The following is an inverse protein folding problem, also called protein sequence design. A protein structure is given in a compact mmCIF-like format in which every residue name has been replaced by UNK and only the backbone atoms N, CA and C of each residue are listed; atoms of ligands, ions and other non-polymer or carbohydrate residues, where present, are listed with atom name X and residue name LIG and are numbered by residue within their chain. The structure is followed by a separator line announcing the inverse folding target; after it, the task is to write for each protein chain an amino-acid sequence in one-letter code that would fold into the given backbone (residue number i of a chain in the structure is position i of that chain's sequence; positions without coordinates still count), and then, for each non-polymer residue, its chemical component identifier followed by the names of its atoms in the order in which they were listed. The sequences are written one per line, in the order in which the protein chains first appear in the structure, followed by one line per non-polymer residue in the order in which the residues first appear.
data_IF_107855768395
#
_entry.id   IF_107855768395
#
_cell.length_a   1.000
_cell.length_b   1.000
_cell.length_c   1.000
_cell.angle_alpha   90.00
_cell.angle_beta   90.00
_cell.angle_gamma   90.00
#
_symmetry.space_group_name_H-M   'P 1'
#
loop_
_entity.id
_entity.type
_entity.pdbx_description
1 polymer ?
#
# COMPACT_ATOMS: atom_id res chain seq x y z
N UNK A 1 10.74 24.05 3.73
CA UNK A 1 9.67 23.12 4.71
C UNK A 1 8.40 23.40 3.44
N UNK A 2 7.51 22.35 3.72
CA UNK A 2 6.22 22.38 2.79
C UNK A 2 5.03 23.03 3.21
N UNK A 3 5.19 24.41 2.82
CA UNK A 3 4.70 25.44 3.39
C UNK A 3 2.70 25.76 2.82
N UNK A 4 3.08 24.88 2.11
CA UNK A 4 1.76 24.66 0.81
C UNK A 4 1.18 23.21 0.94
N UNK A 5 1.93 22.25 1.68
CA UNK A 5 1.25 21.16 1.82
C UNK A 5 -0.26 20.59 3.08
N UNK A 6 -1.29 20.17 2.24
CA UNK A 6 -2.49 19.78 2.71
C UNK A 6 -2.59 18.17 3.11
N UNK A 7 -2.66 17.96 4.69
CA UNK A 7 -2.46 16.75 5.05
C UNK A 7 -3.97 16.44 5.13
N UNK A 8 -4.37 14.82 4.71
CA UNK A 8 -6.04 14.48 5.21
C UNK A 8 -5.61 12.55 5.49
N UNK A 9 -6.46 12.62 6.76
CA UNK A 9 -6.38 11.82 7.18
C UNK A 9 -8.11 11.10 6.70
N UNK A 10 -8.02 9.59 5.57
CA UNK A 10 -8.96 9.39 4.92
C UNK A 10 -9.74 8.66 5.84
N UNK A 11 -11.36 8.23 6.01
CA UNK A 11 -11.57 7.05 6.81
C UNK A 11 -11.37 5.94 5.52
N UNK A 12 -11.09 4.35 6.39
CA UNK A 12 -11.12 3.64 5.74
C UNK A 12 -12.43 2.23 6.37
N UNK A 13 -12.98 2.18 5.36
CA UNK A 13 -14.48 1.76 5.85
C UNK A 13 -14.33 -0.13 5.80
N UNK A 14 -12.89 -0.47 5.26
CA UNK A 14 -12.72 -1.73 5.17
C UNK A 14 -11.31 -2.45 5.60
N UNK A 15 -10.30 -1.06 6.22
CA UNK A 15 -9.24 -1.44 7.16
C UNK A 15 -9.17 -1.17 8.25
N UNK A 16 -8.26 -1.58 8.93
CA UNK A 16 -7.70 -1.10 10.35
C UNK A 16 -6.95 0.02 10.07
N UNK A 17 -6.40 0.39 9.21
CA UNK A 17 -5.37 1.78 8.79
C UNK A 17 -6.19 2.58 8.04
N UNK A 18 -5.96 3.85 8.77
CA UNK A 18 -6.40 4.92 7.81
C UNK A 18 -5.54 5.57 7.09
N UNK A 19 -5.93 5.89 6.06
CA UNK A 19 -4.75 6.08 4.61
C UNK A 19 -4.12 7.62 5.27
N UNK A 20 -3.30 7.93 4.81
CA UNK A 20 -2.63 9.55 4.72
C UNK A 20 -2.39 9.87 3.52
N UNK A 21 -3.30 10.95 3.12
CA UNK A 21 -3.39 11.90 1.94
C UNK A 21 -2.63 12.81 2.18
N UNK A 22 -1.04 13.01 1.23
CA UNK A 22 -0.49 14.41 1.36
C UNK A 22 -0.91 15.06 0.00
N UNK A 23 -1.24 16.04 0.10
CA UNK A 23 -1.62 16.90 -1.51
C UNK A 23 -0.26 18.13 -0.90
N UNK A 24 0.86 18.37 -2.30
CA UNK A 24 1.56 18.98 -2.73
C UNK A 24 1.17 20.25 -3.92
N UNK A 25 0.81 21.42 -3.38
CA UNK A 25 0.87 22.27 -3.77
C UNK A 25 2.75 23.03 -4.77
N UNK A 26 2.61 22.65 -5.47
CA UNK A 26 3.84 22.44 -6.71
C UNK A 26 3.72 23.06 -8.29
N UNK A 27 4.15 23.46 -8.73
CA UNK A 27 4.02 23.76 -10.12
C UNK A 27 4.79 22.66 -10.74
N UNK A 28 3.89 22.40 -11.66
CA UNK A 28 4.49 20.88 -12.47
C UNK A 28 5.48 20.23 -11.48
N UNK A 29 4.37 19.06 -10.48
CA UNK A 29 4.66 17.79 -10.21
C UNK A 29 4.88 17.18 -11.78
N UNK A 30 5.67 17.02 -12.70
CA UNK A 30 5.84 16.09 -13.71
C UNK A 30 4.92 15.20 -14.12
N UNK A 31 3.76 15.29 -14.93
CA UNK A 31 3.00 14.26 -15.30
C UNK A 31 3.56 12.84 -15.56
N UNK A 32 3.94 12.20 -14.60
CA UNK A 32 4.57 11.10 -14.80
C UNK A 32 3.16 10.54 -15.60
N UNK A 33 3.27 10.44 -17.01
CA UNK A 33 2.48 10.06 -17.89
C UNK A 33 2.69 8.27 -17.65
N UNK A 34 3.53 8.18 -16.58
CA UNK A 34 2.71 6.20 -16.59
C UNK A 34 2.08 6.45 -15.30
N UNK A 35 1.19 5.62 -15.89
CA UNK A 35 -0.20 5.25 -14.46
C UNK A 35 0.71 4.32 -13.54
N UNK A 36 0.17 4.46 -12.33
CA UNK A 36 0.83 3.93 -11.60
C UNK A 36 0.36 2.34 -11.65
N UNK A 37 1.50 1.62 -12.08
CA UNK A 37 1.10 0.23 -12.40
C UNK A 37 1.09 -0.56 -10.71
N UNK A 38 0.69 -1.36 -10.20
CA UNK A 38 1.50 -1.85 -9.29
C UNK A 38 1.62 -2.94 -9.94
N UNK A 39 3.30 -3.41 -10.23
CA UNK A 39 3.76 -4.17 -11.64
C UNK A 39 3.69 -5.68 -11.05
N UNK A 40 3.25 -6.23 -9.74
CA UNK A 40 2.72 -7.47 -8.96
C UNK A 40 4.24 -8.50 -9.38
N UNK A 41 5.52 -7.61 -9.42
CA UNK A 41 6.11 -8.62 -9.25
C UNK A 41 6.94 -9.66 -8.12
N UNK A 42 6.25 -9.45 -7.33
CA UNK A 42 6.25 -10.13 -6.10
C UNK A 42 6.00 -11.38 -6.73
N UNK A 43 4.62 -11.29 -7.46
CA UNK A 43 3.74 -12.86 -7.93
C UNK A 43 4.92 -13.43 -8.50
N UNK A 44 6.07 -13.45 -9.57
CA UNK A 44 6.99 -13.94 -9.82
C UNK A 44 7.92 -14.69 -9.29
N UNK A 45 7.97 -14.36 -7.65
CA UNK A 45 8.65 -14.97 -7.03
C UNK A 45 8.18 -16.84 -6.51
N UNK A 46 8.95 -17.75 -7.29
CA UNK A 46 8.65 -18.94 -6.41
C UNK A 46 8.13 -19.35 -4.89
N UNK A 47 8.84 -18.61 -4.41
CA UNK A 47 8.73 -18.97 -2.98
C UNK A 47 7.58 -18.58 -2.67
N UNK A 48 7.20 -17.33 -3.25
CA UNK A 48 6.05 -16.03 -2.54
C UNK A 48 4.98 -17.35 -2.25
N UNK A 49 4.27 -18.09 -2.88
CA UNK A 49 2.84 -18.85 -2.80
C UNK A 49 3.05 -19.77 -1.31
N UNK A 50 4.49 -20.85 -1.35
CA UNK A 50 4.68 -21.32 -0.01
C UNK A 50 4.64 -20.75 1.29
N UNK A 51 5.77 -19.55 0.94
CA UNK A 51 5.71 -18.37 2.17
C UNK A 51 4.52 -17.81 2.73
N UNK A 52 3.12 -17.02 1.88
CA UNK A 52 2.37 -16.98 1.72
C UNK A 52 1.40 -17.90 2.82
N UNK A 53 0.97 -18.98 1.96
CA UNK A 53 0.39 -20.21 2.32
C UNK A 53 0.76 -20.47 4.15
N UNK A 54 2.13 -20.78 4.47
CA UNK A 54 2.81 -21.14 5.42
C UNK A 54 2.79 -19.90 6.54
N UNK A 55 2.51 -18.80 6.25
CA UNK A 55 1.89 -17.77 6.76
C UNK A 55 0.63 -17.70 7.61
N UNK A 56 -0.21 -18.10 6.41
CA UNK A 56 -1.88 -17.96 7.11
C UNK A 56 -2.17 -19.10 7.83
N UNK A 57 -1.00 -20.58 6.93
CA UNK A 57 -2.00 -21.79 7.70
C UNK A 57 -1.29 -21.80 9.23
N UNK A 58 0.11 -20.66 10.02
CA UNK A 58 0.22 -20.48 11.08
C UNK A 58 -0.56 -19.97 12.50
N UNK A 59 -1.34 -19.06 11.47
CA UNK A 59 -2.84 -18.33 12.27
C UNK A 59 -3.77 -19.20 12.89
N UNK A 60 -3.92 -20.05 11.57
CA UNK A 60 -5.11 -21.31 12.24
C UNK A 60 -4.65 -22.14 12.98
N UNK A 61 -3.40 -21.79 13.20
CA UNK A 61 -2.47 -23.00 14.39
C UNK A 61 -2.45 -22.77 16.11
N UNK A 62 -2.63 -21.50 16.14
CA UNK A 62 -2.84 -20.95 17.30
C UNK A 62 -4.19 -21.12 18.59
N UNK A 63 -5.63 -21.71 18.03
CA UNK A 63 -6.52 -21.63 18.10
C UNK A 63 -7.22 -22.32 19.10
N UNK A 64 -6.02 -23.68 18.50
CA UNK A 64 -6.18 -25.28 19.31
C UNK A 64 -5.29 -25.43 20.79
#
# INVERSE_FOLDING_TARGET
MFQQSQLHNIVADRSDHYPILLKLHGDNMRTTTRDFKFENVWLLEEELEGLVLGGWAKEYSQDL
#
